data_IF_615473535243
#
_entry.id   IF_615473535243
#
_cell.length_a   1.000
_cell.length_b   1.000
_cell.length_c   1.000
_cell.angle_alpha   90.00
_cell.angle_beta   90.00
_cell.angle_gamma   90.00
#
_symmetry.space_group_name_H-M   'P 1'
#
loop_
_entity.id
_entity.type
_entity.pdbx_description
1 polymer ?
#
# COMPACT_ATOMS: atom_id res chain seq x y z
N UNK A 1 35.04 -8.77 -19.24
CA UNK A 1 34.80 -9.57 -17.69
C UNK A 1 33.39 -9.24 -17.44
N UNK A 2 32.65 -9.95 -17.71
CA UNK A 2 31.25 -9.71 -17.49
C UNK A 2 30.83 -10.23 -16.25
N UNK A 3 30.30 -9.55 -15.45
CA UNK A 3 30.31 -9.50 -14.19
C UNK A 3 28.34 -9.20 -13.95
N UNK A 4 27.59 -10.29 -14.70
CA UNK A 4 26.13 -10.78 -14.04
C UNK A 4 26.45 -11.09 -12.83
N UNK A 5 26.05 -9.65 -12.13
CA UNK A 5 25.67 -10.03 -10.89
C UNK A 5 24.16 -11.36 -10.53
N UNK A 6 23.94 -12.57 -9.84
CA UNK A 6 22.89 -13.15 -9.97
C UNK A 6 22.31 -12.71 -8.69
N UNK A 7 20.92 -11.28 -9.01
CA UNK A 7 20.26 -11.59 -7.92
C UNK A 7 19.44 -12.81 -7.69
N UNK A 8 20.14 -13.10 -6.55
CA UNK A 8 19.70 -14.20 -5.45
C UNK A 8 17.82 -14.07 -5.48
N UNK A 9 17.39 -15.03 -6.03
CA UNK A 9 15.92 -15.46 -5.66
C UNK A 9 15.53 -15.32 -4.53
N UNK A 10 14.51 -14.05 -4.27
CA UNK A 10 13.81 -13.82 -3.19
C UNK A 10 13.06 -15.11 -3.21
N UNK A 11 13.54 -15.93 -2.05
CA UNK A 11 12.75 -16.86 -1.58
C UNK A 11 11.06 -16.19 -1.08
N UNK A 12 9.99 -16.60 -1.91
CA UNK A 12 8.71 -16.07 -1.70
C UNK A 12 8.37 -16.66 -0.08
N UNK A 13 7.64 -15.93 0.37
CA UNK A 13 7.27 -17.01 1.80
C UNK A 13 6.32 -17.85 1.46
N UNK A 14 6.83 -19.19 1.62
CA UNK A 14 5.56 -20.33 1.33
C UNK A 14 4.31 -20.19 1.78
N UNK A 15 3.46 -20.01 0.89
CA UNK A 15 2.06 -19.57 0.75
C UNK A 15 1.67 -21.20 1.49
N UNK A 16 1.45 -21.78 2.54
CA UNK A 16 0.56 -22.88 2.33
C UNK A 16 -0.85 -22.94 1.75
N UNK A 17 -0.57 -23.86 0.85
CA UNK A 17 -2.49 -24.13 0.50
C UNK A 17 -3.14 -24.28 1.76
N UNK A 18 -4.68 -23.45 1.79
CA UNK A 18 -5.29 -23.57 2.43
C UNK A 18 -5.95 -25.05 2.56
N UNK A 19 -6.05 -25.39 4.18
CA UNK A 19 -6.31 -26.71 4.34
C UNK A 19 -8.01 -26.92 4.19
N UNK A 20 -8.26 -27.99 3.62
CA UNK A 20 -9.84 -28.47 2.91
C UNK A 20 -10.76 -27.95 4.39
N UNK A 21 -11.45 -26.89 4.01
CA UNK A 21 -12.64 -26.21 5.46
C UNK A 21 -11.86 -24.80 5.38
N UNK A 22 -11.07 -24.33 5.09
CA UNK A 22 -10.47 -22.87 5.55
C UNK A 22 -11.71 -22.00 4.43
N UNK A 23 -12.36 -21.03 5.43
CA UNK A 23 -13.53 -20.20 4.85
C UNK A 23 -13.03 -19.74 3.74
N UNK A 24 -13.88 -18.46 3.04
CA UNK A 24 -13.89 -17.76 2.01
C UNK A 24 -12.49 -16.40 2.38
N UNK A 25 -12.52 -16.18 3.49
CA UNK A 25 -11.14 -15.73 4.21
C UNK A 25 -9.96 -15.52 3.40
N UNK A 26 -9.63 -17.08 3.58
CA UNK A 26 -8.56 -17.74 3.42
C UNK A 26 -8.14 -17.82 1.84
N UNK A 27 -9.34 -18.11 1.04
CA UNK A 27 -9.85 -17.61 -0.39
C UNK A 27 -9.34 -16.49 -1.16
N UNK A 28 -9.65 -15.30 -0.39
CA UNK A 28 -9.69 -13.47 -0.90
C UNK A 28 -8.43 -13.54 -0.40
N UNK A 29 -7.57 -14.39 0.79
CA UNK A 29 -5.96 -13.55 0.92
C UNK A 29 -5.50 -14.30 -0.30
N UNK A 30 -5.68 -15.65 -0.61
CA UNK A 30 -5.05 -16.28 -1.88
C UNK A 30 -5.06 -15.56 -3.10
N UNK A 31 -6.02 -15.07 -3.28
CA UNK A 31 -6.27 -14.06 -4.39
C UNK A 31 -5.54 -12.77 -4.31
N UNK A 32 -5.32 -12.45 -3.19
CA UNK A 32 -4.92 -10.78 -3.18
C UNK A 32 -3.21 -11.07 -3.55
N UNK A 33 -2.85 -12.48 -2.75
CA UNK A 33 -1.32 -12.53 -2.75
C UNK A 33 -0.41 -13.28 -4.11
N UNK A 34 -1.85 -13.95 -5.25
CA UNK A 34 -1.27 -14.32 -6.70
C UNK A 34 -1.47 -12.89 -7.21
N UNK A 35 -2.41 -12.22 -7.00
CA UNK A 35 -2.40 -10.59 -8.03
C UNK A 35 -1.50 -9.92 -7.47
N UNK A 36 -0.60 -9.55 -6.33
CA UNK A 36 0.71 -8.85 -5.83
C UNK A 36 1.66 -9.04 -6.77
N UNK A 37 1.93 -10.16 -7.54
CA UNK A 37 3.33 -10.56 -8.36
C UNK A 37 2.95 -9.86 -9.78
N UNK A 38 1.80 -9.17 -9.97
CA UNK A 38 1.60 -8.04 -10.94
C UNK A 38 2.26 -6.50 -10.49
N UNK A 39 2.11 -5.92 -9.05
CA UNK A 39 2.65 -4.64 -8.11
C UNK A 39 4.11 -5.03 -8.25
N UNK A 40 4.44 -6.80 -7.77
CA UNK A 40 6.09 -6.80 -7.53
C UNK A 40 6.59 -6.92 -8.76
N UNK A 41 6.18 -6.98 -10.17
CA UNK A 41 6.74 -6.58 -11.11
C UNK A 41 6.73 -5.13 -11.55
N UNK A 42 6.09 -4.39 -11.08
CA UNK A 42 6.27 -3.19 -11.41
C UNK A 42 6.90 -2.01 -10.43
N UNK A 43 6.78 -2.53 -9.14
CA UNK A 43 7.54 -2.54 -7.96
C UNK A 43 9.52 -2.45 -8.78
N UNK A 44 9.18 -4.01 -9.08
CA UNK A 44 10.81 -4.15 -8.97
C UNK A 44 11.50 -3.13 -10.63
N UNK A 45 10.61 -3.01 -11.47
CA UNK A 45 11.07 -2.45 -12.76
C UNK A 45 11.59 -0.33 -12.66
N UNK A 46 10.39 -0.06 -11.72
CA UNK A 46 10.58 1.24 -10.79
C UNK A 46 12.22 1.28 -10.01
N UNK A 47 12.17 0.63 -9.00
CA UNK A 47 13.58 0.58 -7.74
C UNK A 47 14.71 -0.14 -8.28
N UNK A 48 14.76 -0.57 -9.75
CA UNK A 48 16.07 -1.21 -10.90
C UNK A 48 16.54 0.29 -11.49
N UNK A 49 15.08 0.96 -11.57
CA UNK A 49 15.65 1.51 -12.84
C UNK A 49 16.80 2.57 -12.63
N UNK A 50 17.81 2.90 -13.39
CA UNK A 50 18.86 3.60 -13.48
C UNK A 50 18.92 4.79 -12.54
N UNK A 51 17.61 5.42 -12.80
CA UNK A 51 17.10 6.90 -12.64
C UNK A 51 16.52 6.92 -11.05
N UNK A 52 16.25 5.82 -10.49
CA UNK A 52 14.96 6.36 -9.11
C UNK A 52 15.93 6.87 -8.03
N UNK A 53 16.92 7.58 -8.12
CA UNK A 53 17.24 9.10 -7.01
C UNK A 53 15.94 9.68 -7.61
N UNK A 54 16.83 10.34 -8.88
CA UNK A 54 15.82 11.33 -9.64
C UNK A 54 14.21 11.23 -9.44
N UNK A 55 13.89 10.51 -9.78
CA UNK A 55 12.25 9.71 -9.48
C UNK A 55 11.86 10.12 -7.92
N UNK A 56 12.94 9.69 -6.70
CA UNK A 56 12.51 9.63 -5.57
C UNK A 56 11.53 10.89 -5.31
N UNK A 57 11.69 12.03 -4.99
CA UNK A 57 11.09 13.09 -4.95
C UNK A 57 9.45 13.00 -5.57
N UNK A 58 9.23 12.62 -6.84
CA UNK A 58 8.07 12.14 -6.87
C UNK A 58 7.40 11.23 -6.71
N UNK A 59 7.92 10.25 -6.40
CA UNK A 59 7.90 8.64 -5.44
C UNK A 59 6.85 9.35 -4.24
N UNK A 60 7.94 9.90 -3.38
CA UNK A 60 7.53 10.64 -2.01
C UNK A 60 6.35 11.72 -2.14
N UNK A 61 6.31 11.85 -3.11
CA UNK A 61 4.91 13.42 -3.77
C UNK A 61 3.73 12.07 -3.51
N UNK A 62 3.58 11.19 -4.13
CA UNK A 62 2.52 9.92 -4.73
C UNK A 62 2.61 9.21 -2.99
N UNK A 63 3.11 8.84 -2.69
CA UNK A 63 3.32 8.42 -1.50
C UNK A 63 2.52 8.75 -0.66
N UNK A 64 3.26 10.37 -0.25
CA UNK A 64 2.76 11.29 0.84
C UNK A 64 0.96 11.55 0.98
N UNK A 65 0.74 11.70 -0.38
CA UNK A 65 -0.86 11.95 -0.65
C UNK A 65 -1.39 10.69 -0.60
N UNK A 66 -1.13 9.18 -0.73
CA UNK A 66 -1.86 7.96 -0.55
C UNK A 66 -1.80 7.84 1.33
N UNK A 67 -0.48 8.10 1.64
CA UNK A 67 -0.68 8.72 3.56
C UNK A 67 -1.72 9.10 4.25
N UNK A 68 -1.21 10.69 3.24
CA UNK A 68 -2.38 11.47 3.98
C UNK A 68 -3.96 11.32 3.89
N UNK A 69 -4.33 9.81 3.00
CA UNK A 69 -5.51 10.01 2.59
C UNK A 69 -5.97 8.51 3.50
N UNK A 70 -5.13 8.07 4.16
CA UNK A 70 -5.16 6.86 4.79
C UNK A 70 -6.19 6.84 6.09
N UNK A 71 -5.38 7.62 7.09
CA UNK A 71 -5.86 7.72 8.12
C UNK A 71 -7.63 8.06 8.12
N UNK A 72 -7.98 9.22 7.00
CA UNK A 72 -9.18 9.63 6.83
C UNK A 72 -10.07 9.15 6.32
N UNK A 73 -9.72 7.84 5.35
CA UNK A 73 -10.52 6.68 4.93
C UNK A 73 -10.62 5.52 5.64
N UNK A 74 -9.98 4.88 6.39
CA UNK A 74 -9.88 4.35 7.99
C UNK A 74 -10.86 4.75 8.71
N UNK A 75 -11.02 6.26 8.98
CA UNK A 75 -11.37 6.56 9.70
C UNK A 75 -13.54 6.79 9.38
N UNK A 76 -13.39 6.73 8.56
CA UNK A 76 -15.02 7.15 7.09
C UNK A 76 -15.34 5.62 7.36
N UNK A 77 -14.55 4.35 7.37
CA UNK A 77 -14.45 2.87 7.43
C UNK A 77 -15.27 2.20 8.55
N UNK A 78 -14.35 3.15 9.37
CA UNK A 78 -14.79 2.88 11.34
C UNK A 78 -15.70 3.02 11.31
N UNK A 79 -16.36 4.83 11.25
CA UNK A 79 -17.49 5.15 11.49
C UNK A 79 -18.83 4.51 10.70
N UNK A 80 -18.86 3.80 9.73
CA UNK A 80 -19.48 3.42 8.59
C UNK A 80 -19.68 1.83 9.33
N UNK A 81 -18.86 0.95 9.38
CA UNK A 81 -18.69 -0.11 10.44
C UNK A 81 -19.33 -0.12 11.81
N UNK A 82 -19.61 1.04 12.46
CA UNK A 82 -19.81 1.34 13.83
C UNK A 82 -21.42 1.40 13.64
N UNK A 83 -21.80 2.20 12.31
CA UNK A 83 -23.52 2.56 12.04
C UNK A 83 -24.29 1.01 12.28
N UNK A 84 -22.99 -0.05 11.49
CA UNK A 84 -23.79 -1.10 11.33
C UNK A 84 -23.52 -2.32 11.99
N UNK A 85 -22.71 -2.28 12.70
CA UNK A 85 -22.77 -3.20 13.96
C UNK A 85 -23.51 -3.79 14.49
N UNK A 86 -24.47 -3.13 14.77
CA UNK A 86 -25.40 -3.51 15.98
C UNK A 86 -26.28 -4.98 15.25
N UNK A 87 -26.15 -4.84 13.86
CA UNK A 87 -26.80 -5.90 13.48
C UNK A 87 -26.02 -6.52 12.19
N UNK A 88 -24.30 -6.39 12.11
CA UNK A 88 -23.87 -6.93 11.30
C UNK A 88 -22.47 -7.25 11.73
N UNK A 89 -22.25 -8.79 12.15
CA UNK A 89 -21.21 -9.28 12.57
C UNK A 89 -19.57 -8.73 11.96
N UNK A 90 -19.84 -9.02 10.45
CA UNK A 90 -18.68 -8.01 9.48
C UNK A 90 -18.39 -7.00 9.71
N UNK A 91 -19.15 -6.40 10.19
CA UNK A 91 -19.01 -4.56 10.25
C UNK A 91 -18.54 -4.32 11.66
N UNK A 92 -18.62 -5.01 12.68
CA UNK A 92 -18.49 -5.20 13.90
C UNK A 92 -16.57 -5.70 14.10
N UNK A 93 -16.43 -6.57 13.33
CA UNK A 93 -15.12 -7.03 13.34
C UNK A 93 -14.13 -5.88 12.22
N UNK A 94 -14.81 -5.48 11.51
CA UNK A 94 -14.64 -4.46 10.70
C UNK A 94 -13.91 -3.15 11.79
N UNK A 95 -15.03 -2.94 12.50
CA UNK A 95 -14.92 -1.96 12.96
C UNK A 95 -13.85 -1.92 14.07
N UNK A 96 -13.90 -3.05 14.91
CA UNK A 96 -12.78 -3.74 15.53
C UNK A 96 -11.16 -3.31 15.41
N UNK A 97 -11.02 -4.27 14.19
CA UNK A 97 -9.77 -4.19 13.49
C UNK A 97 -9.27 -2.12 13.37
N UNK A 98 -9.80 -1.43 12.36
CA UNK A 98 -10.02 0.02 12.30
C UNK A 98 -9.80 0.61 13.42
N UNK A 99 -10.40 0.57 14.54
CA UNK A 99 -10.19 1.46 15.67
C UNK A 99 -9.21 1.43 16.39
N UNK A 100 -8.30 0.04 16.26
CA UNK A 100 -6.44 -0.12 16.69
C UNK A 100 -6.03 0.68 15.75
N UNK A 101 -6.06 -0.19 14.46
CA UNK A 101 -5.14 -0.04 13.27
C UNK A 101 -4.98 1.50 12.80
N UNK A 102 -5.96 2.54 12.97
CA UNK A 102 -5.98 4.25 13.23
C UNK A 102 -4.90 5.19 13.81
N UNK A 103 -4.93 4.09 15.26
CA UNK A 103 -3.91 4.54 16.17
C UNK A 103 -2.40 4.39 15.95
N UNK A 104 -2.36 3.28 15.21
CA UNK A 104 -0.64 2.58 14.73
C UNK A 104 -0.28 3.36 13.54
N UNK A 105 -1.46 3.76 12.61
CA UNK A 105 -0.92 5.19 11.35
C UNK A 105 -0.84 6.18 11.55
N UNK A 106 -1.47 6.96 12.69
CA UNK A 106 -1.44 8.20 13.04
C UNK A 106 -0.07 8.73 13.07
N UNK A 107 0.17 10.06 12.38
CA UNK A 107 1.28 10.72 11.98
C UNK A 107 2.33 10.50 11.22
N UNK A 108 1.90 9.02 10.43
CA UNK A 108 2.87 8.50 9.36
C UNK A 108 3.01 9.60 8.02
N UNK A 109 1.96 10.26 8.31
CA UNK A 109 1.72 11.38 7.02
C UNK A 109 3.04 12.73 7.81
N UNK A 110 2.92 12.84 8.60
CA UNK A 110 3.91 13.47 9.24
C UNK A 110 5.43 13.34 9.34
N UNK A 111 5.64 11.98 9.67
CA UNK A 111 7.29 11.43 9.42
C UNK A 111 7.59 11.79 7.74
N UNK A 112 6.57 11.21 7.06
CA UNK A 112 6.78 11.05 5.58
C UNK A 112 7.09 13.03 5.02
N UNK A 113 6.81 13.80 5.66
CA UNK A 113 6.69 15.18 5.25
C UNK A 113 7.71 15.30 5.94
N UNK A 114 8.25 15.23 7.35
CA UNK A 114 9.29 15.56 7.86
C UNK A 114 10.72 15.35 6.72
N UNK A 115 10.34 13.66 6.17
CA UNK A 115 11.45 13.21 5.41
C UNK A 115 11.62 13.77 4.12
N UNK A 116 10.81 14.28 3.63
CA UNK A 116 10.67 15.01 2.21
C UNK A 116 11.23 16.27 2.37
N UNK A 117 11.84 16.54 3.50
CA UNK A 117 12.73 18.10 3.98
C UNK A 117 13.88 17.71 3.39
N UNK A 118 14.25 16.49 3.69
CA UNK A 118 15.93 15.86 3.22
C UNK A 118 16.05 15.78 1.68
N UNK A 119 15.21 15.90 0.85
CA UNK A 119 15.11 15.93 -0.82
C UNK A 119 15.00 17.37 -1.66
N UNK A 120 14.70 17.84 -2.35
CA UNK A 120 14.24 18.89 -2.87
C UNK A 120 12.96 19.50 -2.74
N UNK A 121 12.20 18.76 -1.83
CA UNK A 121 10.39 19.10 -1.78
C UNK A 121 10.28 20.47 -0.74
N UNK A 122 9.79 21.43 -1.21
CA UNK A 122 9.31 22.69 -0.19
C UNK A 122 8.29 22.05 0.64
N UNK A 123 8.25 21.94 1.43
CA UNK A 123 7.15 21.93 2.47
C UNK A 123 5.90 22.16 2.78
N UNK A 124 5.97 23.70 2.41
CA UNK A 124 4.42 24.57 1.85
C UNK A 124 3.99 23.82 0.29
N UNK A 125 5.19 23.62 -0.09
CA UNK A 125 4.72 23.34 -1.60
C UNK A 125 3.87 22.08 -1.73
N UNK A 126 4.75 21.22 -0.56
CA UNK A 126 3.74 19.23 -0.70
C UNK A 126 2.15 19.69 0.39
N UNK A 127 2.63 20.34 1.16
CA UNK A 127 0.97 20.73 1.41
C UNK A 127 0.09 21.34 0.75
N UNK A 128 0.50 22.32 -0.29
CA UNK A 128 -0.76 22.92 -0.75
C UNK A 128 -1.19 21.97 -2.36
N UNK A 129 -0.16 20.84 -2.62
CA UNK A 129 -0.58 20.34 -3.66
C UNK A 129 -1.72 19.24 -3.36
N UNK A 130 -2.55 18.95 -4.39
CA UNK A 130 -3.69 17.97 -4.61
C UNK A 130 -3.22 16.65 -4.62
N UNK A 131 -3.85 15.91 -4.72
CA UNK A 131 -3.31 14.19 -4.73
C UNK A 131 -3.35 14.09 -6.67
N UNK A 132 -2.92 13.36 -6.60
CA UNK A 132 -2.78 12.74 -8.17
C UNK A 132 -3.90 12.71 -8.66
N UNK A 133 -4.25 12.96 -10.14
CA UNK A 133 -5.27 12.08 -10.51
C UNK A 133 -5.65 10.04 -10.33
N UNK A 134 -4.58 9.92 -10.36
CA UNK A 134 -4.10 8.20 -9.97
C UNK A 134 -4.44 7.98 -8.55
N UNK A 135 -3.77 8.57 -7.88
CA UNK A 135 -4.29 8.64 -6.15
C UNK A 135 -5.76 9.03 -6.00
N UNK A 136 -6.16 10.22 -6.69
CA UNK A 136 -7.87 10.22 -6.46
C UNK A 136 -8.15 9.29 -6.81
N UNK A 137 -8.54 8.98 -7.81
CA UNK A 137 -8.95 7.26 -8.24
C UNK A 137 -8.90 6.37 -7.22
N UNK A 138 -7.67 6.08 -6.97
CA UNK A 138 -7.28 5.03 -6.08
C UNK A 138 -8.17 4.78 -4.87
N UNK A 139 -8.39 6.45 -4.40
CA UNK A 139 -8.81 6.66 -2.70
C UNK A 139 -10.54 6.46 -2.76
N UNK A 140 -10.46 7.68 -4.35
CA UNK A 140 -11.76 7.66 -4.37
C UNK A 140 -12.69 6.68 -4.16
N UNK A 141 -12.15 5.70 -4.89
CA UNK A 141 -13.18 3.60 -5.60
C UNK A 141 -12.93 3.75 -4.02
N UNK A 142 -12.15 3.72 -2.84
CA UNK A 142 -11.98 3.21 -1.55
C UNK A 142 -13.90 3.92 -0.85
N UNK A 143 -13.60 4.98 -0.84
CA UNK A 143 -14.80 6.06 -0.02
C UNK A 143 -16.27 5.60 -1.09
N UNK A 144 -15.74 5.18 -2.35
CA UNK A 144 -17.16 4.63 -2.80
C UNK A 144 -18.21 3.28 -2.43
N UNK A 145 -16.77 2.70 -2.16
CA UNK A 145 -17.55 0.98 -1.61
C UNK A 145 -17.25 1.13 0.02
N UNK A 146 -17.14 2.04 0.56
CA UNK A 146 -16.93 1.94 1.47
C UNK A 146 -17.98 2.53 2.10
N UNK A 147 -18.68 3.49 1.30
CA UNK A 147 -20.00 4.40 1.95
C UNK A 147 -21.14 3.91 1.31
N UNK A 148 -20.79 2.90 -0.16
CA UNK A 148 -22.36 2.66 -1.06
C UNK A 148 -22.65 0.78 -1.15
N UNK A 149 -21.33 0.29 -0.70
CA UNK A 149 -21.05 -1.25 -0.37
C UNK A 149 -21.22 -1.60 1.10
N UNK A 150 -20.11 -1.70 1.42
CA UNK A 150 -19.94 -2.47 2.43
C UNK A 150 -18.19 -1.84 3.06
N UNK A 151 -17.86 -1.19 5.00
CA UNK A 151 -16.61 -0.96 4.76
C UNK A 151 -15.68 -1.74 5.08
N UNK A 152 -16.21 -3.37 5.47
CA UNK A 152 -14.98 -4.24 4.97
C UNK A 152 -14.37 -4.58 3.65
N UNK A 153 -14.78 -3.47 2.30
CA UNK A 153 -13.65 -3.99 1.27
C UNK A 153 -12.69 -3.03 1.74
N UNK A 154 -12.44 -2.06 2.56
CA UNK A 154 -10.91 -1.78 3.13
C UNK A 154 -9.89 -2.87 3.41
N UNK A 155 -10.35 -3.70 3.58
CA UNK A 155 -9.40 -4.68 4.27
C UNK A 155 -9.16 -5.62 2.77
N UNK A 156 -9.29 -5.07 1.40
CA UNK A 156 -8.90 -5.26 0.11
C UNK A 156 -7.69 -3.98 0.12
N UNK A 157 -7.94 -3.18 0.12
CA UNK A 157 -6.97 -1.68 0.08
C UNK A 157 -5.84 -1.99 0.64
N UNK A 158 -6.05 -2.33 2.57
CA UNK A 158 -5.12 -2.73 3.20
C UNK A 158 -4.08 -3.91 3.24
N UNK A 159 -4.97 -4.89 2.68
CA UNK A 159 -3.99 -6.08 2.00
C UNK A 159 -2.92 -6.21 1.25
N UNK A 160 -3.32 -4.96 0.41
CA UNK A 160 -2.28 -4.41 -0.97
C UNK A 160 -1.28 -3.56 -0.23
N UNK A 161 -1.69 -2.23 0.21
CA UNK A 161 -0.89 -1.19 0.69
C UNK A 161 0.19 -1.92 1.44
N UNK A 162 -0.14 -2.63 2.55
CA UNK A 162 0.57 -3.01 4.25
C UNK A 162 1.27 -4.70 3.51
N UNK A 163 0.87 -5.42 2.46
CA UNK A 163 1.47 -6.67 1.92
C UNK A 163 2.77 -6.33 0.76
N UNK A 164 3.08 -4.69 0.76
CA UNK A 164 4.41 -4.96 -0.26
C UNK A 164 5.20 -3.77 0.51
N UNK A 165 5.94 -3.91 1.61
CA UNK A 165 6.93 -3.39 2.38
C UNK A 165 8.12 -3.25 1.06
N UNK A 166 8.87 -2.43 1.71
CA UNK A 166 9.88 -2.54 0.74
C UNK A 166 11.05 -2.92 1.47
N UNK A 167 11.97 -3.78 0.82
CA UNK A 167 12.44 -4.62 1.28
C UNK A 167 13.70 -3.71 1.73
N UNK A 168 14.63 -4.41 2.59
CA UNK A 168 15.89 -3.35 3.47
C UNK A 168 16.73 -2.97 2.47
N UNK A 169 17.12 -3.74 1.80
CA UNK A 169 18.38 -4.11 0.93
C UNK A 169 18.10 -3.27 -0.26
N UNK A 170 16.69 -3.06 -0.75
CA UNK A 170 16.65 -1.91 -1.85
C UNK A 170 16.42 -0.81 -1.50
N UNK A 171 16.32 -0.65 0.03
CA UNK A 171 16.11 0.93 0.59
C UNK A 171 17.79 1.46 0.60
N UNK A 172 18.39 0.78 1.11
CA UNK A 172 19.57 0.91 1.13
C UNK A 172 20.13 1.38 -0.18
N UNK A 173 20.26 0.58 -0.98
CA UNK A 173 20.54 0.58 -2.35
C UNK A 173 19.91 1.39 -3.20
N UNK A 174 18.88 2.19 -3.03
CA UNK A 174 18.00 3.39 -3.43
C UNK A 174 18.73 4.91 -2.86
N UNK A 175 18.96 4.12 -1.28
CA UNK A 175 19.76 5.83 -0.67
C UNK A 175 21.20 5.60 -1.24
N UNK A 176 21.98 4.80 -1.55
CA UNK A 176 22.88 4.92 -1.83
C UNK A 176 22.94 5.75 -3.08
N UNK A 177 21.96 5.09 -4.28
CA UNK A 177 22.21 5.41 -5.54
C UNK A 177 21.37 6.96 -5.90
N UNK A 178 20.50 7.30 -4.58
CA UNK A 178 20.06 8.55 -5.03
C UNK A 178 20.76 9.77 -4.60
N UNK A 179 21.84 9.79 -3.62
CA UNK A 179 22.73 10.49 -3.02
C UNK A 179 21.83 11.37 -1.90
N UNK A 180 20.88 11.09 -1.55
CA UNK A 180 20.11 11.65 -0.19
C UNK A 180 20.15 11.20 0.67
N UNK A 181 20.49 11.88 1.90
CA UNK A 181 20.64 11.48 3.38
C UNK A 181 19.53 10.66 3.75
N UNK A 182 20.47 9.87 5.00
CA UNK A 182 19.28 8.31 5.70
C UNK A 182 18.55 9.00 5.96
N UNK A 183 18.09 10.65 6.58
CA UNK A 183 16.69 11.06 7.39
C UNK A 183 15.96 11.26 6.12
N UNK A 184 15.94 11.01 5.01
CA UNK A 184 14.94 11.25 3.95
C UNK A 184 14.77 9.84 3.52
N UNK A 185 14.92 8.62 4.29
CA UNK A 185 14.23 7.44 4.11
C UNK A 185 13.23 7.18 5.15
N UNK A 186 13.54 7.46 6.77
CA UNK A 186 13.11 7.34 7.85
C UNK A 186 11.71 6.30 8.37
N UNK A 187 10.68 6.92 7.45
CA UNK A 187 9.66 6.95 7.34
C UNK A 187 9.50 5.15 5.97
N UNK A 188 10.06 4.93 5.49
CA UNK A 188 10.18 4.27 4.68
C UNK A 188 10.90 3.06 5.04
N UNK A 189 11.90 3.02 5.89
CA UNK A 189 12.40 1.92 7.05
C UNK A 189 11.32 1.47 8.12
N UNK A 190 10.88 2.47 8.92
CA UNK A 190 10.13 2.24 9.74
C UNK A 190 8.65 1.32 9.12
N UNK A 191 8.03 1.82 8.12
CA UNK A 191 7.35 0.60 7.31
C UNK A 191 7.42 -0.26 6.98
N UNK A 192 9.08 -0.37 6.49
CA UNK A 192 9.45 -1.75 6.58
C UNK A 192 9.43 -3.02 7.86
N UNK A 193 9.65 -2.21 9.02
CA UNK A 193 9.81 -2.92 9.88
C UNK A 193 8.20 -3.60 10.28
N UNK A 194 6.81 -2.45 10.49
CA UNK A 194 5.84 -2.78 11.03
C UNK A 194 4.73 -3.33 10.05
N UNK A 195 5.07 -2.99 9.06
CA UNK A 195 3.79 -4.12 8.03
C UNK A 195 4.26 -5.82 7.87
N UNK A 196 5.26 -5.84 8.85
CA UNK A 196 5.66 -7.44 8.87
C UNK A 196 4.35 -7.98 10.02
N UNK A 197 4.19 -7.21 10.98
CA UNK A 197 3.43 -7.15 11.95
C UNK A 197 1.84 -7.71 11.61
N UNK A 198 1.69 -6.04 11.08
CA UNK A 198 0.61 -5.70 10.35
C UNK A 198 0.05 -6.63 9.18
N UNK A 199 1.06 -6.88 8.27
CA UNK A 199 0.58 -8.07 7.72
C UNK A 199 0.12 -9.35 8.26
N UNK A 200 0.78 -9.66 9.31
CA UNK A 200 0.31 -11.26 9.94
C UNK A 200 -1.10 -11.30 10.65
N UNK A 201 -1.26 -9.59 11.43
CA UNK A 201 -2.43 -9.53 11.86
C UNK A 201 -3.78 -9.26 10.49
N UNK A 202 -3.54 -8.71 9.92
CA UNK A 202 -4.37 -8.51 8.99
C UNK A 202 -4.76 -9.80 7.91
N UNK A 203 -3.61 -10.62 7.76
CA UNK A 203 -4.29 -11.68 7.17
C UNK A 203 -5.16 -12.56 8.17
N UNK A 204 -4.45 -12.70 9.29
CA UNK A 204 -5.29 -13.33 10.39
C UNK A 204 -6.73 -12.79 10.90
N UNK A 205 -7.13 -11.75 10.38
CA UNK A 205 -8.58 -10.87 10.29
C UNK A 205 -8.98 -11.30 9.39
N UNK A 206 -8.61 -11.33 8.36
CA UNK A 206 -9.54 -11.57 6.85
C UNK A 206 -9.80 -12.74 6.66
N UNK A 207 -9.12 -13.61 7.01
CA UNK A 207 -9.20 -15.25 7.18
C UNK A 207 -10.25 -15.51 8.22
N UNK A 208 -10.19 -14.77 9.26
CA UNK A 208 -11.59 -15.31 9.99
C UNK A 208 -12.55 -14.19 10.24
N UNK A 209 -12.95 -13.50 8.94
CA UNK A 209 -13.98 -12.75 8.69
C UNK A 209 -15.09 -13.44 7.94
N UNK A 210 -16.35 -13.35 8.73
CA UNK A 210 -17.41 -14.60 8.56
C UNK A 210 -18.23 -13.75 6.85
N UNK A 211 -17.30 -14.08 6.01
CA UNK A 211 -17.59 -13.01 4.70
C UNK A 211 -18.71 -14.21 3.67
N UNK A 212 -19.74 -13.62 3.21
CA UNK A 212 -20.47 -13.75 2.23
C UNK A 212 -20.25 -13.85 0.91
N UNK A 213 -20.10 -14.93 -0.06
CA UNK A 213 -19.86 -14.58 -1.35
C UNK A 213 -19.46 -13.24 -1.90
N UNK A 214 -20.67 -12.38 -2.09
CA UNK A 214 -20.58 -10.92 -2.21
C UNK A 214 -19.36 -9.95 -1.30
N UNK A 215 -19.38 -10.24 -0.26
CA UNK A 215 -17.86 -9.67 0.61
C UNK A 215 -17.23 -10.06 0.03
N UNK A 216 -16.64 -11.31 -0.09
CA UNK A 216 -15.67 -11.85 -0.42
C UNK A 216 -15.30 -10.79 -1.97
N UNK A 217 -16.05 -11.00 -2.89
CA UNK A 217 -16.38 -10.55 -4.12
C UNK A 217 -15.96 -8.55 -3.89
N UNK A 218 -16.26 -8.25 -3.08
CA UNK A 218 -16.03 -7.05 -2.91
C UNK A 218 -14.62 -6.70 -2.42
N UNK A 219 -14.45 -7.20 -1.14
CA UNK A 219 -12.70 -7.37 -0.96
C UNK A 219 -11.56 -7.67 -1.75
N UNK A 220 -11.70 -8.76 -2.97
CA UNK A 220 -11.56 -8.80 -3.68
C UNK A 220 -11.23 -7.67 -4.85
N UNK A 221 -12.34 -7.18 -5.20
CA UNK A 221 -12.56 -5.83 -6.20
C UNK A 221 -11.83 -4.95 -5.53
N UNK A 222 -11.69 -4.74 -4.62
CA UNK A 222 -11.35 -3.47 -3.65
C UNK A 222 -9.07 -3.77 -3.77
N UNK A 223 -8.91 -4.71 -3.10
CA UNK A 223 -7.59 -5.28 -3.76
C UNK A 223 -7.47 -5.20 -5.09
N UNK A 224 -7.89 -5.63 -5.95
CA UNK A 224 -7.68 -5.50 -7.52
C UNK A 224 -7.35 -4.11 -8.07
N UNK A 225 -8.03 -3.11 -7.95
CA UNK A 225 -8.43 -2.00 -8.27
C UNK A 225 -7.01 -1.20 -7.29
N UNK A 226 -6.86 -1.62 -6.40
CA UNK A 226 -5.18 -1.16 -5.60
C UNK A 226 -4.34 -1.44 -6.21
N UNK A 227 -4.25 -2.79 -6.45
CA UNK A 227 -3.11 -3.50 -7.17
C UNK A 227 -3.22 -2.65 -8.92
N UNK A 228 -4.25 -2.27 -9.18
CA UNK A 228 -4.00 -1.68 -10.59
C UNK A 228 -3.60 0.03 -10.78
N UNK A 229 -4.07 0.58 -9.66
CA UNK A 229 -3.90 2.09 -9.10
C UNK A 229 -2.28 2.09 -8.48
N UNK A 230 -1.76 1.15 -7.67
CA UNK A 230 -0.48 1.63 -7.79
C UNK A 230 0.68 1.18 -8.69
N UNK A 231 0.32 -0.01 -9.47
CA UNK A 231 0.99 -0.44 -10.85
C UNK A 231 0.93 0.84 -11.90
N UNK A 232 -0.52 1.55 -12.04
CA UNK A 232 -0.35 3.12 -12.95
C UNK A 232 0.42 3.94 -12.44
N UNK A 233 0.03 4.39 -10.70
CA UNK A 233 1.22 5.30 -10.42
C UNK A 233 2.94 4.64 -10.51
N UNK A 234 3.39 3.44 -10.68
CA UNK A 234 4.62 3.34 -10.84
C UNK A 234 5.67 3.47 -12.53
N UNK A 235 4.04 2.99 -13.09
CA UNK A 235 4.15 3.00 -14.56
C UNK A 235 4.63 4.85 -15.40
N UNK A 236 3.47 5.45 -14.49
CA UNK A 236 3.49 6.86 -14.96
C UNK A 236 4.35 7.33 -14.12
N UNK A 237 5.44 7.23 -13.26
CA UNK A 237 6.28 7.67 -12.91
C UNK A 237 7.71 7.55 -13.48
N UNK A 238 7.92 6.35 -14.11
CA UNK A 238 8.53 5.79 -14.81
C UNK A 238 8.45 5.93 -16.30
N UNK A 239 7.77 6.72 -16.78
CA UNK A 239 7.57 7.16 -18.66
C UNK A 239 7.53 8.73 -18.43
N UNK A 240 7.35 9.36 -17.31
CA UNK A 240 7.58 10.88 -16.91
C UNK A 240 9.11 10.81 -17.35
N UNK A 241 9.91 9.98 -17.02
CA UNK A 241 11.40 10.07 -16.60
C UNK A 241 11.74 9.77 -18.78
N UNK A 242 11.09 9.01 -19.25
CA UNK A 242 11.17 9.18 -20.91
C UNK A 242 11.38 10.09 -21.46
N UNK A 243 10.62 10.79 -21.33
CA UNK A 243 9.91 11.84 -21.65
C UNK A 243 11.18 13.55 -21.40
N UNK A 244 11.47 13.58 -19.89
CA UNK A 244 12.52 14.30 -19.86
C UNK A 244 14.14 14.13 -20.19
N UNK A 245 14.10 12.85 -20.98
CA UNK A 245 15.53 12.50 -22.06
C UNK A 245 15.27 13.06 -22.78
N UNK A 246 13.97 12.84 -23.60
CA UNK A 246 14.10 13.53 -25.36
C UNK A 246 14.34 15.23 -25.53
N UNK A 247 14.02 15.90 -24.40
CA UNK A 247 13.97 17.42 -24.47
C UNK A 247 15.68 17.63 -23.83
#
# INVERSE_FOLDING_TARGET
MDKTTELTHVTEPAVDAPAPGQGRGAAVWMKIVLAQKLLNTAAQRFWCGENVGRLLPSFLLELYSMVHCSVPLMTAAFERAAELAANDPLATMTAAYLERHILEERHHDEWLLDDMAFTCLDRAAVLGRAPSANVARLIGAQYCWVRHAHPAALFGYLAVIEGNPPLPQHLAEIQRVSGYRPEAFRCLHQHAADDIEHLTELRATITGLPLSESDSALISMSAFATLEGLVEILEELGAREKNNKVN
#
